data_IF_213649073662
#
_entry.id   IF_213649073662
#
_cell.length_a   1.000
_cell.length_b   1.000
_cell.length_c   1.000
_cell.angle_alpha   90.00
_cell.angle_beta   90.00
_cell.angle_gamma   90.00
#
_symmetry.space_group_name_H-M   'P 1'
#
loop_
_entity.id
_entity.type
_entity.pdbx_description
1 polymer ?
#
# COMPACT_ATOMS: atom_id res chain seq x y z
N UNK A 1 16.19 34.81 -53.62
CA UNK A 1 17.69 35.66 -53.26
C UNK A 1 17.24 36.71 -52.66
N UNK A 2 17.22 36.81 -51.18
CA UNK A 2 18.28 38.25 -50.66
C UNK A 2 17.98 37.77 -49.36
N UNK A 3 19.25 37.85 -48.82
CA UNK A 3 19.50 37.85 -47.14
C UNK A 3 18.83 38.13 -45.82
N UNK A 4 19.54 38.29 -45.01
CA UNK A 4 18.51 38.11 -43.47
C UNK A 4 19.24 39.05 -42.68
N UNK A 5 19.07 39.16 -41.60
CA UNK A 5 19.24 39.75 -39.88
C UNK A 5 18.76 40.58 -39.10
N UNK A 6 18.58 39.78 -38.05
CA UNK A 6 18.49 41.38 -36.52
C UNK A 6 17.86 40.77 -35.72
N UNK A 7 18.54 39.30 -34.99
CA UNK A 7 19.22 39.72 -33.41
C UNK A 7 18.57 41.00 -32.84
N UNK A 8 18.15 40.76 -32.04
CA UNK A 8 17.82 41.80 -30.88
C UNK A 8 17.58 40.56 -29.48
N UNK A 9 18.28 40.87 -28.75
CA UNK A 9 19.18 40.06 -27.64
C UNK A 9 19.04 41.82 -26.71
N UNK A 10 17.92 41.76 -26.02
CA UNK A 10 17.47 42.50 -24.72
C UNK A 10 18.10 41.76 -23.37
N UNK A 11 19.06 42.12 -23.15
CA UNK A 11 19.88 42.11 -21.82
C UNK A 11 18.59 42.36 -20.69
N UNK A 12 18.12 41.66 -19.87
CA UNK A 12 17.68 42.55 -18.55
C UNK A 12 18.22 42.08 -17.28
N UNK A 13 18.65 42.74 -16.17
CA UNK A 13 19.45 42.91 -15.27
C UNK A 13 19.12 42.29 -14.59
N UNK A 14 20.37 41.32 -13.70
CA UNK A 14 20.06 41.16 -12.46
C UNK A 14 19.99 42.81 -11.40
N UNK A 15 19.24 42.64 -10.55
CA UNK A 15 18.95 43.14 -9.27
C UNK A 15 18.85 41.91 -7.91
N UNK A 16 20.51 41.98 -7.17
CA UNK A 16 20.54 41.62 -5.76
C UNK A 16 19.87 42.70 -5.35
N UNK A 17 19.17 41.97 -4.32
CA UNK A 17 18.51 42.95 -2.90
C UNK A 17 19.21 42.18 -1.89
N UNK A 18 20.00 42.28 -1.54
CA UNK A 18 20.15 41.52 -0.19
C UNK A 18 19.56 42.44 0.81
N UNK A 19 17.97 41.96 1.72
CA UNK A 19 17.66 42.71 2.96
C UNK A 19 18.10 41.58 3.87
N UNK A 20 19.39 42.24 4.81
CA UNK A 20 19.90 42.29 5.89
C UNK A 20 18.99 42.20 7.22
N UNK A 21 18.44 41.55 8.17
CA UNK A 21 17.62 41.59 8.97
C UNK A 21 17.23 40.62 9.80
N UNK A 22 18.54 40.53 10.68
CA UNK A 22 18.40 40.10 12.50
C UNK A 22 18.05 41.07 13.16
N UNK A 23 17.12 40.56 13.84
CA UNK A 23 17.27 40.92 15.40
C UNK A 23 17.29 39.65 16.60
N UNK A 24 17.95 39.57 18.04
CA UNK A 24 17.32 39.52 18.92
C UNK A 24 17.47 38.24 19.45
N UNK A 25 18.20 37.90 20.38
CA UNK A 25 18.40 36.66 21.54
C UNK A 25 17.11 37.08 22.57
N UNK A 26 15.89 36.01 21.81
CA UNK A 26 15.45 36.03 23.18
C UNK A 26 15.59 34.37 24.31
N UNK A 27 16.67 35.26 25.18
CA UNK A 27 16.24 34.27 26.38
C UNK A 27 15.94 33.21 26.57
N UNK A 28 17.07 31.74 27.27
CA UNK A 28 16.70 30.85 27.47
C UNK A 28 16.65 30.69 28.68
N UNK A 29 15.16 30.24 29.48
CA UNK A 29 14.94 30.48 30.75
C UNK A 29 13.67 29.26 30.68
N UNK A 30 13.60 27.88 30.66
CA UNK A 30 12.93 26.95 32.01
C UNK A 30 13.74 25.27 32.15
N UNK A 31 14.49 25.39 32.19
CA UNK A 31 14.88 23.75 32.95
C UNK A 31 13.52 23.45 33.72
N UNK A 32 13.03 22.42 33.02
CA UNK A 32 12.34 21.47 33.80
C UNK A 32 13.00 20.27 34.25
N UNK A 33 13.59 20.19 35.29
CA UNK A 33 14.23 19.12 36.25
C UNK A 33 13.41 18.21 36.63
N UNK A 34 13.60 16.98 35.96
CA UNK A 34 12.40 15.86 36.12
C UNK A 34 13.71 14.96 37.26
N UNK A 35 12.88 15.16 38.47
CA UNK A 35 13.51 15.00 39.34
C UNK A 35 13.17 13.48 39.61
N UNK A 36 13.97 12.32 39.53
CA UNK A 36 13.79 10.72 40.34
C UNK A 36 13.66 10.85 41.39
N UNK A 37 12.40 11.09 41.92
CA UNK A 37 12.17 10.69 43.32
C UNK A 37 10.57 10.24 43.17
N UNK A 38 9.79 9.70 42.56
CA UNK A 38 7.98 9.10 43.31
C UNK A 38 8.20 7.72 42.78
N UNK A 39 9.08 6.92 43.35
CA UNK A 39 8.44 5.02 43.49
C UNK A 39 7.74 4.87 44.51
N UNK A 40 6.70 5.15 44.65
CA UNK A 40 6.22 4.08 45.45
C UNK A 40 4.46 4.47 45.67
N UNK A 41 4.17 2.89 45.76
CA UNK A 41 2.74 2.78 46.14
C UNK A 41 1.25 3.13 45.66
N UNK A 42 0.98 1.89 45.16
CA UNK A 42 -0.22 1.64 44.89
C UNK A 42 -0.90 0.13 44.84
N UNK A 43 -0.67 -0.60 45.79
CA UNK A 43 -0.98 -1.88 45.99
C UNK A 43 -3.02 -1.65 46.32
N UNK A 44 -3.54 -1.54 45.40
CA UNK A 44 -5.13 -1.71 45.58
C UNK A 44 -6.05 -3.39 45.23
N UNK A 45 -6.14 -4.25 45.69
CA UNK A 45 -6.76 -5.13 45.41
C UNK A 45 -8.44 -5.02 45.21
N UNK A 46 -8.71 -5.05 44.52
CA UNK A 46 -10.31 -5.53 44.69
C UNK A 46 -10.72 -6.91 45.09
N UNK A 47 -10.78 -6.63 45.99
CA UNK A 47 -11.74 -8.50 46.91
C UNK A 47 -13.00 -8.28 46.58
N UNK A 48 -13.96 -9.01 45.98
CA UNK A 48 -15.32 -9.75 46.08
C UNK A 48 -16.52 -8.96 45.23
N UNK A 49 -17.11 -9.93 44.42
CA UNK A 49 -18.54 -10.17 44.22
C UNK A 49 -18.57 -11.63 43.96
N UNK A 50 -18.73 -12.29 44.48
CA UNK A 50 -19.24 -13.74 44.60
C UNK A 50 -20.42 -13.48 44.63
N UNK A 51 -21.45 -13.87 43.56
CA UNK A 51 -23.08 -14.30 43.56
C UNK A 51 -22.85 -15.45 42.18
N UNK A 52 -22.68 -16.81 42.24
CA UNK A 52 -24.17 -18.08 42.88
C UNK A 52 -25.27 -17.78 41.37
N UNK A 53 -25.51 -18.47 41.23
CA UNK A 53 -25.96 -20.04 40.67
C UNK A 53 -26.86 -20.42 39.40
N UNK A 54 -26.72 -21.50 39.27
CA UNK A 54 -27.66 -22.58 38.59
C UNK A 54 -26.94 -22.37 37.12
N UNK A 55 -26.30 -23.81 36.81
CA UNK A 55 -26.08 -25.12 37.03
C UNK A 55 -26.76 -25.85 35.42
N UNK A 56 -25.88 -26.60 34.97
CA UNK A 56 -26.36 -27.80 34.33
C UNK A 56 -24.97 -27.94 33.64
N UNK A 57 -24.94 -29.05 34.36
CA UNK A 57 -24.02 -30.46 34.19
C UNK A 57 -25.06 -31.56 33.74
N UNK A 58 -24.47 -32.92 33.37
CA UNK A 58 -23.81 -33.37 32.07
C UNK A 58 -24.53 -34.50 31.80
N UNK A 59 -24.28 -34.97 30.22
CA UNK A 59 -24.47 -36.16 29.58
C UNK A 59 -22.85 -36.54 28.95
N UNK A 60 -21.99 -37.16 29.93
CA UNK A 60 -21.05 -38.57 30.03
C UNK A 60 -22.47 -38.85 29.18
N UNK A 61 -21.68 -40.15 28.01
CA UNK A 61 -20.35 -40.87 28.10
C UNK A 61 -20.95 -41.92 26.41
N UNK A 62 -19.67 -42.64 25.75
CA UNK A 62 -19.68 -43.41 25.36
C UNK A 62 -18.64 -43.75 23.83
N UNK A 63 -17.81 -44.61 24.00
CA UNK A 63 -17.03 -45.53 23.03
C UNK A 63 -16.01 -44.59 21.96
N UNK A 64 -14.85 -45.43 22.33
CA UNK A 64 -13.70 -45.30 21.41
C UNK A 64 -13.73 -46.50 20.18
N UNK A 65 -12.84 -47.25 19.87
CA UNK A 65 -12.04 -46.99 19.14
C UNK A 65 -12.07 -47.84 17.61
N UNK A 66 -11.82 -47.88 16.43
CA UNK A 66 -12.06 -48.94 15.18
C UNK A 66 -10.77 -48.39 14.50
N UNK A 67 -9.20 -48.93 15.17
CA UNK A 67 -8.39 -49.54 14.54
C UNK A 67 -8.78 -50.75 13.65
N UNK A 68 -8.60 -50.46 12.26
CA UNK A 68 -8.27 -51.55 11.56
C UNK A 68 -6.52 -51.86 10.94
N UNK A 69 -6.26 -52.57 11.40
CA UNK A 69 -4.96 -53.12 10.82
C UNK A 69 -5.28 -54.37 9.78
N UNK A 70 -4.38 -53.98 8.78
CA UNK A 70 -4.77 -55.29 8.24
C UNK A 70 -3.36 -55.17 6.96
N UNK A 71 -2.22 -55.86 7.46
CA UNK A 71 -1.04 -55.86 6.74
C UNK A 71 -1.12 -57.14 5.65
N UNK A 72 0.13 -56.45 4.27
CA UNK A 72 0.87 -57.52 3.50
C UNK A 72 1.22 -55.96 2.09
N UNK A 73 2.40 -56.09 2.54
CA UNK A 73 3.74 -56.15 2.44
C UNK A 73 4.26 -56.00 1.37
N UNK A 74 5.07 -55.69 0.58
CA UNK A 74 6.44 -55.86 -0.63
C UNK A 74 6.97 -54.32 -0.27
N UNK A 75 8.79 -54.87 0.35
CA UNK A 75 9.26 -54.21 0.02
C UNK A 75 10.71 -54.65 -0.79
N UNK A 76 11.40 -54.63 -2.28
CA UNK A 76 12.64 -53.82 -1.97
C UNK A 76 12.43 -52.55 -3.04
N UNK A 77 12.54 -51.50 -3.03
CA UNK A 77 13.52 -50.68 -3.75
C UNK A 77 14.37 -51.24 -5.35
N UNK A 78 14.08 -50.99 -6.42
CA UNK A 78 15.47 -50.08 -6.57
C UNK A 78 15.31 -48.37 -6.99
N UNK A 79 17.20 -48.10 -6.70
CA UNK A 79 16.64 -45.99 -7.08
C UNK A 79 16.94 -46.38 -8.62
N UNK A 80 16.21 -45.33 -9.32
CA UNK A 80 16.50 -44.92 -10.54
C UNK A 80 16.64 -43.06 -10.36
N UNK A 81 17.53 -42.97 -10.43
CA UNK A 81 17.92 -41.53 -10.80
C UNK A 81 17.70 -41.09 -12.41
N UNK A 82 17.16 -40.08 -12.63
CA UNK A 82 16.94 -39.26 -13.84
C UNK A 82 15.30 -38.85 -14.31
N UNK A 83 15.08 -37.42 -14.96
CA UNK A 83 15.94 -36.31 -15.07
C UNK A 83 14.63 -35.31 -14.23
N UNK A 84 15.63 -34.57 -14.02
CA UNK A 84 15.26 -32.92 -14.01
C UNK A 84 14.92 -32.57 -15.26
N UNK A 85 13.51 -32.47 -15.11
CA UNK A 85 12.98 -31.38 -16.72
C UNK A 85 13.38 -30.15 -16.27
N UNK A 86 13.91 -29.37 -17.04
CA UNK A 86 13.83 -27.76 -16.45
C UNK A 86 12.03 -27.67 -16.32
N UNK A 87 12.16 -26.75 -14.99
CA UNK A 87 10.34 -26.29 -15.53
C UNK A 87 10.01 -25.62 -16.57
N UNK A 88 9.02 -26.37 -17.15
CA UNK A 88 8.96 -25.56 -18.38
C UNK A 88 8.18 -23.93 -18.05
N UNK A 89 8.84 -22.92 -18.79
CA UNK A 89 8.44 -21.51 -18.27
C UNK A 89 6.85 -21.86 -18.16
N UNK A 90 6.26 -21.33 -16.93
CA UNK A 90 4.67 -20.95 -17.35
C UNK A 90 4.44 -19.90 -18.13
N UNK A 91 3.43 -20.43 -19.31
CA UNK A 91 2.78 -19.19 -20.22
C UNK A 91 2.46 -17.73 -19.27
N UNK A 92 3.22 -16.66 -20.12
CA UNK A 92 2.96 -15.10 -19.59
C UNK A 92 1.16 -15.37 -19.44
N UNK A 93 0.86 -15.24 -18.74
CA UNK A 93 -0.57 -14.90 -18.15
C UNK A 93 -1.40 -13.49 -18.67
N UNK A 94 -1.79 -14.00 -20.07
CA UNK A 94 -2.03 -12.90 -21.11
C UNK A 94 -3.02 -12.19 -20.41
N UNK A 95 -2.97 -10.74 -20.21
CA UNK A 95 -2.98 -9.63 -19.78
C UNK A 95 -4.63 -9.53 -20.59
N UNK A 96 -6.11 -9.65 -20.34
CA UNK A 96 -6.65 -9.57 -21.11
C UNK A 96 -7.02 -7.89 -21.99
N UNK A 97 -6.45 -7.86 -23.32
CA UNK A 97 -6.67 -6.54 -23.66
C UNK A 97 -7.85 -5.81 -23.82
N UNK A 98 -9.49 -6.54 -23.50
CA UNK A 98 -10.25 -5.54 -23.43
C UNK A 98 -10.81 -4.74 -22.17
N UNK A 99 -10.00 -5.09 -21.50
CA UNK A 99 -10.29 -4.25 -20.12
C UNK A 99 -9.01 -3.50 -19.50
N UNK A 100 -9.79 -2.34 -18.51
CA UNK A 100 -8.51 -1.25 -18.27
C UNK A 100 -8.43 -1.02 -17.02
N UNK A 101 -7.63 -0.15 -16.11
CA UNK A 101 -8.08 -0.48 -14.58
C UNK A 101 -7.41 0.82 -14.37
N UNK A 102 -8.56 1.74 -13.77
CA UNK A 102 -7.90 3.53 -13.03
C UNK A 102 -7.91 3.19 -11.37
N UNK A 103 -6.76 3.99 -11.07
CA UNK A 103 -6.72 3.92 -9.63
C UNK A 103 -7.83 5.07 -9.35
N UNK A 104 -8.07 5.33 -7.62
CA UNK A 104 -9.20 6.50 -7.75
C UNK A 104 -8.78 6.47 -6.04
N UNK A 105 -9.63 7.84 -5.81
CA UNK A 105 -9.37 8.20 -4.51
C UNK A 105 -10.55 7.40 -3.64
N UNK A 106 -10.13 6.19 -2.75
CA UNK A 106 -10.80 5.89 -2.36
C UNK A 106 -11.26 4.13 -2.91
N UNK A 107 -10.68 4.05 -4.08
CA UNK A 107 -11.69 2.70 -4.98
C UNK A 107 -10.36 2.41 -5.83
N UNK A 108 -10.97 1.16 -6.56
CA UNK A 108 -10.65 0.85 -7.74
C UNK A 108 -11.81 1.08 -8.73
N UNK A 109 -11.13 0.76 -9.92
CA UNK A 109 -11.82 1.17 -11.37
C UNK A 109 -11.56 0.27 -12.49
N UNK A 110 -12.57 -0.42 -12.85
CA UNK A 110 -12.32 -1.49 -13.92
C UNK A 110 -12.89 -0.81 -15.13
N UNK A 111 -12.74 -0.48 -16.15
CA UNK A 111 -13.20 -0.21 -17.66
C UNK A 111 -13.36 -1.46 -18.65
N UNK A 112 -14.67 -1.82 -19.17
CA UNK A 112 -14.30 -2.42 -20.48
C UNK A 112 -14.53 -1.41 -21.45
N UNK A 113 -13.28 -2.16 -22.38
CA UNK A 113 -13.42 -1.03 -23.48
C UNK A 113 -14.25 -1.43 -24.24
N UNK A 114 -14.37 -2.97 -24.51
CA UNK A 114 -15.50 -3.35 -25.43
C UNK A 114 -16.35 -2.48 -25.33
N UNK A 115 -17.02 -2.40 -24.32
CA UNK A 115 -18.40 -1.37 -24.00
C UNK A 115 -18.57 0.03 -23.67
N UNK A 116 -17.11 0.28 -22.68
CA UNK A 116 -17.68 1.24 -22.49
C UNK A 116 -17.70 1.51 -21.02
N UNK A 117 -18.24 0.79 -20.66
CA UNK A 117 -18.71 0.61 -19.02
C UNK A 117 -17.93 0.85 -17.91
N UNK A 118 -17.64 0.80 -16.78
CA UNK A 118 -17.14 0.74 -15.71
C UNK A 118 -17.41 -0.06 -14.31
N UNK A 119 -16.80 -0.37 -13.76
CA UNK A 119 -16.82 -1.04 -12.46
C UNK A 119 -16.14 -0.94 -11.64
N UNK A 120 -17.25 0.35 -10.12
CA UNK A 120 -16.27 0.78 -9.33
C UNK A 120 -16.01 -0.42 -8.20
N UNK A 121 -14.97 -0.64 -7.51
CA UNK A 121 -14.49 -1.01 -6.42
C UNK A 121 -14.61 -0.12 -5.36
N UNK A 122 -15.20 0.41 -4.44
CA UNK A 122 -14.97 1.04 -3.06
C UNK A 122 -14.10 0.31 -2.47
N UNK A 123 -13.53 0.90 -1.54
CA UNK A 123 -12.79 0.78 -0.08
C UNK A 123 -14.27 -0.23 0.77
N UNK A 124 -14.09 -1.30 1.44
CA UNK A 124 -14.76 -2.02 2.14
C UNK A 124 -15.30 -3.10 1.33
N UNK A 125 -14.96 -2.76 -0.46
CA UNK A 125 -15.53 -4.41 -1.01
C UNK A 125 -14.98 -5.48 -0.81
N UNK A 126 -15.57 -6.71 -1.29
CA UNK A 126 -15.48 -7.96 -0.55
C UNK A 126 -14.25 -7.97 -1.51
N UNK A 127 -13.08 -9.03 -1.04
CA UNK A 127 -12.23 -9.27 -1.28
C UNK A 127 -12.33 -10.19 -3.12
N UNK A 128 -12.74 -11.47 -2.84
CA UNK A 128 -13.34 -12.23 -3.76
C UNK A 128 -13.85 -11.54 -5.22
N UNK A 129 -14.78 -10.26 -4.77
CA UNK A 129 -15.41 -9.50 -5.86
C UNK A 129 -14.43 -9.30 -6.64
N UNK A 130 -13.04 -8.22 -5.78
CA UNK A 130 -12.26 -7.72 -6.66
C UNK A 130 -11.38 -8.63 -7.01
N UNK A 131 -10.81 -9.36 -6.70
CA UNK A 131 -9.48 -10.28 -7.16
C UNK A 131 -9.77 -10.95 -8.64
N UNK A 132 -11.63 -11.13 -8.70
CA UNK A 132 -11.89 -11.92 -9.90
C UNK A 132 -12.32 -10.33 -10.54
N UNK A 133 -12.11 -9.15 -10.79
CA UNK A 133 -11.76 -8.49 -11.26
C UNK A 133 -10.54 -8.31 -11.95
N UNK A 134 -10.13 -8.37 -10.92
CA UNK A 134 -7.92 -8.04 -10.88
C UNK A 134 -7.83 -9.13 -12.00
N UNK A 135 -7.62 -10.36 -12.03
CA UNK A 135 -7.56 -11.63 -12.24
C UNK A 135 -8.00 -11.49 -13.79
N UNK A 136 -8.98 -10.90 -14.32
CA UNK A 136 -9.66 -11.07 -15.23
C UNK A 136 -9.13 -9.28 -16.16
N UNK A 137 -9.06 -8.83 -15.51
CA UNK A 137 -8.28 -7.64 -16.24
C UNK A 137 -6.47 -7.74 -16.09
N UNK A 138 -5.94 -8.05 -15.51
CA UNK A 138 -4.08 -8.09 -14.95
C UNK A 138 -3.86 -9.35 -14.86
N UNK A 139 -4.76 -10.42 -14.68
CA UNK A 139 -4.47 -11.69 -14.58
C UNK A 139 -4.04 -12.05 -13.26
N UNK A 140 -3.08 -13.06 -12.95
CA UNK A 140 -2.67 -13.49 -11.76
C UNK A 140 -1.87 -12.74 -10.84
N UNK A 141 -1.73 -12.02 -9.54
CA UNK A 141 -0.77 -11.70 -9.02
C UNK A 141 0.40 -12.37 -8.81
N UNK A 142 1.69 -12.03 -8.52
CA UNK A 142 2.84 -12.45 -8.58
C UNK A 142 3.24 -13.00 -7.19
N UNK A 143 2.44 -13.31 -5.98
CA UNK A 143 2.95 -13.28 -4.91
C UNK A 143 1.95 -12.13 -3.69
N UNK A 144 1.00 -12.89 -2.73
CA UNK A 144 0.16 -12.93 -1.67
C UNK A 144 0.97 -12.92 -0.43
N UNK A 145 1.68 -12.26 0.46
CA UNK A 145 2.90 -12.43 1.23
C UNK A 145 1.45 -11.87 2.22
N UNK A 146 1.12 -12.51 3.62
CA UNK A 146 0.29 -11.96 4.70
C UNK A 146 1.10 -11.13 5.36
N UNK A 147 0.73 -9.54 5.37
CA UNK A 147 1.50 -8.69 6.41
C UNK A 147 1.53 -8.68 8.00
N UNK A 148 1.57 -9.28 8.78
CA UNK A 148 1.02 -9.03 10.15
C UNK A 148 1.41 -7.98 11.00
N UNK A 149 2.22 -7.04 10.49
CA UNK A 149 2.54 -5.88 11.42
C UNK A 149 2.18 -4.58 10.65
N UNK A 150 1.10 -4.88 10.02
CA UNK A 150 0.55 -3.30 9.78
C UNK A 150 -0.40 -2.19 10.64
N UNK A 151 -0.21 -0.94 10.73
CA UNK A 151 -1.35 -0.07 11.57
C UNK A 151 -2.62 -0.03 10.98
N UNK A 152 -3.36 -1.09 12.04
CA UNK A 152 -4.48 -1.29 11.90
C UNK A 152 -4.88 -2.76 12.06
N UNK A 153 -4.10 -3.63 11.93
CA UNK A 153 -3.96 -5.08 12.20
C UNK A 153 -3.31 -6.04 10.95
N UNK A 154 -3.45 -7.29 11.10
CA UNK A 154 -2.98 -7.90 9.70
C UNK A 154 -3.68 -7.62 8.64
N UNK A 155 -3.15 -7.47 7.52
CA UNK A 155 -3.51 -7.26 5.99
C UNK A 155 -2.62 -8.67 5.22
N UNK A 156 -3.33 -9.00 3.99
CA UNK A 156 -2.92 -9.55 2.92
C UNK A 156 -2.87 -8.30 1.68
N UNK A 157 -2.07 -8.73 1.01
CA UNK A 157 -1.45 -8.14 -0.23
C UNK A 157 -1.13 -9.48 -1.41
N UNK A 158 -2.08 -8.80 -2.52
CA UNK A 158 -2.02 -8.56 -3.62
C UNK A 158 -0.77 -7.89 -4.67
N UNK A 159 0.14 -8.21 -5.30
CA UNK A 159 0.70 -7.58 -6.24
C UNK A 159 1.15 -7.89 -7.74
N UNK A 160 1.33 -7.05 -8.12
CA UNK A 160 1.45 -7.26 -9.57
C UNK A 160 2.68 -6.91 -10.40
N UNK A 161 3.32 -7.46 -11.58
CA UNK A 161 4.54 -7.23 -11.97
C UNK A 161 4.62 -5.63 -12.21
N UNK A 162 3.56 -4.91 -12.78
CA UNK A 162 3.31 -3.62 -12.93
C UNK A 162 3.31 -2.66 -12.17
N UNK A 163 3.62 -2.52 -10.96
CA UNK A 163 3.46 -2.31 -9.84
C UNK A 163 2.77 -1.94 -9.00
N UNK A 164 1.46 -2.33 -9.05
CA UNK A 164 0.44 -2.19 -8.36
C UNK A 164 0.43 -3.61 -7.43
N UNK A 165 -0.11 -2.54 -6.20
CA UNK A 165 -0.44 -3.78 -4.72
C UNK A 165 -1.34 -3.28 -4.12
N UNK A 166 -2.44 -4.23 -4.10
CA UNK A 166 -3.76 -3.72 -3.08
C UNK A 166 -3.78 -4.89 -2.26
N UNK A 167 -4.02 -4.09 -0.83
CA UNK A 167 -4.17 -4.48 0.18
C UNK A 167 -5.87 -4.94 0.64
N UNK A 168 -5.94 -6.21 1.25
CA UNK A 168 -7.15 -6.72 2.10
C UNK A 168 -7.22 -6.81 3.35
N UNK A 169 -8.07 -6.20 4.12
CA UNK A 169 -8.59 -6.22 5.91
C UNK A 169 -9.90 -6.76 5.64
N UNK A 170 -9.83 -7.98 6.72
CA UNK A 170 -10.72 -8.69 7.27
C UNK A 170 -11.66 -9.24 5.89
N UNK A 171 -11.15 -9.60 4.80
CA UNK A 171 -11.33 -10.02 3.68
C UNK A 171 -12.26 -8.63 2.52
N UNK A 172 -11.72 -7.59 2.93
CA UNK A 172 -12.71 -6.61 2.19
C UNK A 172 -11.34 -5.41 1.90
N UNK A 173 -11.48 -5.03 0.45
CA UNK A 173 -10.25 -3.97 -0.06
C UNK A 173 -10.14 -2.98 1.19
N UNK A 174 -9.41 -2.91 1.29
CA UNK A 174 -8.74 -1.62 2.53
C UNK A 174 -7.82 -0.23 1.99
N UNK A 175 -7.06 -0.94 0.83
CA UNK A 175 -6.02 0.24 -0.18
C UNK A 175 -5.75 -0.34 -1.29
N UNK A 176 -4.96 0.65 -1.64
CA UNK A 176 -3.83 0.32 -2.89
C UNK A 176 -2.43 1.26 -2.95
N UNK A 177 -1.91 0.64 -3.72
CA UNK A 177 -0.39 1.38 -4.11
C UNK A 177 -0.13 1.22 -5.71
N UNK A 178 0.69 2.17 -6.14
CA UNK A 178 1.10 1.96 -7.14
C UNK A 178 2.47 2.76 -6.96
N UNK A 179 3.58 1.74 -7.67
CA UNK A 179 5.47 2.61 -7.58
C UNK A 179 6.04 1.71 -8.40
N UNK A 180 7.44 1.99 -8.56
CA UNK A 180 8.32 1.94 -9.92
C UNK A 180 7.57 2.26 -10.93
N UNK A 181 7.71 1.13 -12.35
CA UNK A 181 7.37 1.91 -13.56
C UNK A 181 6.25 1.30 -14.34
N UNK A 182 4.99 1.50 -13.28
CA UNK A 182 3.73 1.52 -13.16
C UNK A 182 3.02 2.58 -14.34
N UNK A 183 2.24 2.13 -15.30
CA UNK A 183 1.25 3.03 -15.77
C UNK A 183 -0.27 3.37 -15.94
N UNK A 184 -0.17 3.26 -14.34
CA UNK A 184 -1.33 3.46 -13.79
C UNK A 184 -1.72 4.44 -13.33
N UNK A 185 -2.74 5.17 -14.07
CA UNK A 185 -3.27 6.74 -13.54
C UNK A 185 -4.75 6.66 -13.13
N UNK A 186 -4.64 7.74 -11.91
CA UNK A 186 -6.35 8.48 -12.02
C UNK A 186 -6.79 8.86 -13.18
N UNK A 187 -8.41 9.08 -13.09
CA UNK A 187 -9.22 9.45 -14.08
C UNK A 187 -8.80 10.86 -14.45
N UNK A 188 -8.18 12.00 -13.67
CA UNK A 188 -7.60 13.04 -14.50
C UNK A 188 -6.06 12.59 -14.55
N UNK A 189 -5.23 11.54 -14.90
CA UNK A 189 -4.17 11.51 -15.51
C UNK A 189 -2.71 11.66 -14.18
N UNK A 190 -3.27 11.29 -12.79
CA UNK A 190 -2.35 11.44 -12.08
C UNK A 190 -1.60 10.30 -12.05
N UNK A 191 -0.59 10.16 -12.66
CA UNK A 191 0.43 8.62 -12.42
C UNK A 191 1.74 8.87 -11.77
N UNK A 192 2.29 7.85 -12.06
CA UNK A 192 4.03 7.58 -11.58
C UNK A 192 4.65 8.53 -12.65
N UNK A 193 6.03 9.44 -12.25
CA UNK A 193 6.23 10.94 -13.07
C UNK A 193 5.78 11.90 -12.97
N UNK A 194 4.61 12.02 -12.73
CA UNK A 194 3.74 13.64 -12.86
C UNK A 194 5.03 14.76 -11.79
N UNK A 195 5.02 15.72 -12.18
CA UNK A 195 6.10 16.60 -11.91
C UNK A 195 5.05 16.96 -10.13
N UNK A 196 6.18 17.52 -9.63
CA UNK A 196 5.44 18.00 -8.37
C UNK A 196 4.09 19.82 -8.57
N UNK A 197 5.28 19.77 -9.67
CA UNK A 197 5.11 21.75 -10.37
C UNK A 197 3.70 21.08 -10.92
N UNK A 198 3.39 20.13 -11.54
CA UNK A 198 1.76 19.99 -12.35
C UNK A 198 0.73 19.18 -11.10
N UNK A 199 1.57 18.35 -10.26
CA UNK A 199 0.37 18.07 -9.55
C UNK A 199 0.04 19.27 -8.17
N UNK A 200 0.63 19.87 -8.02
CA UNK A 200 -0.07 21.06 -6.88
C UNK A 200 -0.71 22.27 -7.78
N UNK A 201 -0.10 22.44 -9.18
CA UNK A 201 -1.09 22.94 -10.45
C UNK A 201 -2.73 22.59 -10.37
N UNK A 202 -2.65 20.82 -10.12
CA UNK A 202 -4.04 20.37 -11.14
C UNK A 202 -4.92 20.23 -9.10
N UNK A 203 -4.36 19.72 -8.35
CA UNK A 203 -4.55 19.29 -6.55
C UNK A 203 -4.61 20.61 -5.88
N UNK A 204 -4.01 21.85 -6.01
CA UNK A 204 -3.51 22.26 -4.31
C UNK A 204 -3.02 21.83 -3.10
N UNK A 205 -2.34 21.21 -3.62
CA UNK A 205 -1.71 20.26 -2.35
C UNK A 205 -0.14 20.56 -2.13
N UNK A 206 0.30 21.05 -0.82
CA UNK A 206 1.44 21.05 -1.01
C UNK A 206 2.36 20.03 -0.61
N UNK A 207 3.49 19.73 -0.72
CA UNK A 207 4.07 18.14 0.05
C UNK A 207 4.94 19.14 1.18
N UNK A 208 5.38 18.05 1.96
CA UNK A 208 5.99 18.22 3.07
C UNK A 208 6.71 16.99 3.30
N UNK A 209 7.94 16.94 3.83
CA UNK A 209 8.67 16.51 4.55
C UNK A 209 8.77 15.37 5.26
N UNK A 210 8.61 13.93 4.98
CA UNK A 210 8.20 13.45 6.28
C UNK A 210 9.58 11.89 6.57
N UNK A 211 9.45 11.69 7.55
CA UNK A 211 10.38 10.24 7.92
C UNK A 211 10.31 9.34 6.93
N UNK A 212 9.11 9.33 5.91
CA UNK A 212 9.04 8.51 4.86
C UNK A 212 9.20 9.22 3.28
N UNK A 213 9.96 10.82 3.61
CA UNK A 213 10.57 11.62 2.30
C UNK A 213 9.26 12.90 2.25
N UNK A 214 9.67 13.26 0.97
CA UNK A 214 8.37 14.19 0.41
C UNK A 214 7.19 13.77 -0.28
N UNK A 215 5.87 13.96 1.05
CA UNK A 215 4.39 13.32 0.52
C UNK A 215 3.51 14.51 0.35
N UNK A 216 2.68 14.47 -0.74
CA UNK A 216 1.63 15.13 -0.69
C UNK A 216 0.29 14.48 -0.78
N UNK A 217 -1.10 15.12 0.05
CA UNK A 217 -2.25 13.96 0.79
C UNK A 217 -3.36 15.24 -0.48
N UNK A 218 -4.22 14.39 -1.31
CA UNK A 218 -5.48 15.40 -1.81
C UNK A 218 -6.04 14.07 -1.94
N UNK A 219 -7.32 14.27 -0.95
CA UNK A 219 -8.43 13.40 -0.52
C UNK A 219 -7.88 12.31 0.04
N UNK A 220 -8.30 10.83 -0.14
CA UNK A 220 -7.39 9.57 0.09
C UNK A 220 -6.64 9.11 -0.60
N UNK A 221 -5.73 10.05 -1.70
CA UNK A 221 -4.54 9.91 -2.18
C UNK A 221 -3.20 10.17 -1.65
N UNK A 222 -2.14 9.66 -1.41
CA UNK A 222 -1.66 9.77 -0.51
C UNK A 222 -0.09 10.08 -1.91
N UNK A 223 0.79 11.06 -2.51
CA UNK A 223 1.97 11.23 -3.62
C UNK A 223 2.84 11.06 -2.85
N UNK A 224 3.43 10.35 -3.22
CA UNK A 224 5.49 10.10 -2.70
C UNK A 224 6.22 10.79 -3.58
N UNK A 225 7.00 11.64 -3.36
CA UNK A 225 7.73 12.39 -4.64
C UNK A 225 9.82 12.26 -4.13
N UNK A 226 10.06 12.48 -5.44
CA UNK A 226 12.03 12.29 -5.60
C UNK A 226 12.18 12.90 -4.65
N UNK A 227 11.59 14.19 -4.50
CA UNK A 227 12.59 14.99 -3.68
C UNK A 227 11.20 16.70 -3.29
N UNK A 228 11.55 17.77 -2.94
CA UNK A 228 10.49 18.80 -2.83
C UNK A 228 11.15 19.80 -3.73
N UNK A 229 11.42 19.75 -5.11
CA UNK A 229 11.76 20.62 -6.01
C UNK A 229 10.60 20.68 -6.82
N UNK A 230 10.73 21.63 -7.65
CA UNK A 230 9.24 21.61 -9.14
C UNK A 230 9.64 20.33 -9.62
N UNK A 231 10.65 20.25 -10.12
CA UNK A 231 10.87 18.88 -11.48
C UNK A 231 11.17 17.27 -10.61
N UNK A 232 11.04 17.40 -9.14
CA UNK A 232 10.42 16.20 -8.12
C UNK A 232 9.30 15.27 -9.09
N UNK A 233 9.40 14.28 -9.24
CA UNK A 233 8.25 13.43 -9.74
C UNK A 233 7.75 12.39 -8.70
N UNK A 234 6.90 12.21 -8.79
CA UNK A 234 5.61 11.44 -8.16
C UNK A 234 6.78 9.89 -8.47
N UNK A 235 6.95 8.98 -7.54
CA UNK A 235 7.67 7.75 -6.90
C UNK A 235 6.81 6.78 -6.76
N UNK A 236 5.07 6.94 -6.29
CA UNK A 236 4.26 6.56 -5.74
C UNK A 236 3.40 6.82 -5.34
N UNK A 237 2.05 6.52 -5.72
CA UNK A 237 0.92 6.58 -5.52
C UNK A 237 -0.34 5.45 -4.54
N UNK A 238 -0.64 6.19 -3.55
CA UNK A 238 -1.67 5.34 -2.74
C UNK A 238 -2.81 5.78 -2.47
N UNK A 239 -4.09 4.82 -2.06
CA UNK A 239 -5.18 5.06 -0.99
C UNK A 239 -5.14 4.50 -0.14
N UNK A 240 -5.78 4.71 0.94
CA UNK A 240 -6.76 3.59 2.06
C UNK A 240 -5.37 3.45 3.07
N UNK A 241 -5.46 2.08 3.33
CA UNK A 241 -4.68 1.26 4.57
C UNK A 241 -3.28 0.79 3.61
N UNK A 242 -2.55 1.11 3.62
CA UNK A 242 -1.29 0.65 2.83
C UNK A 242 -0.24 0.35 3.94
N UNK A 243 0.37 -0.86 3.46
CA UNK A 243 1.67 -1.24 4.56
C UNK A 243 2.86 -1.32 3.79
N UNK A 244 3.84 -0.76 4.41
CA UNK A 244 5.26 -1.01 4.17
C UNK A 244 5.95 -2.02 5.20
N UNK A 245 6.53 -2.75 4.08
CA UNK A 245 7.22 -4.03 4.82
C UNK A 245 8.75 -3.33 5.33
N UNK A 246 8.50 -2.80 6.89
CA UNK A 246 9.66 -1.98 7.30
C UNK A 246 10.11 -2.96 8.18
#
# INVERSE_FOLDING_TARGET
>A
MKTPTLLSVLLLPAALTACDGAPDEAEIDSAATVTEEDIAAASETPVGRSVEERGNAPLEEDEAPVSVEQAAGMSPAPAAEGANDPPTPAPAVAENPEAGLIIGDGQLQAIIKATGSTRTFPFGAPREQVMTMLDAVRGTPSRAPSLSKCAGGPVTAARWPDGLTVFFRGGELAGWKVAGGSELTTMTGLGIGTTLADFQRDFAADPQETPAGWEARTGNLTARFSGGTPDAVVQSLSSGAVCEDR
#
